data_IF_589862758857
#
_entry.id   IF_589862758857
#
_cell.length_a   1.000
_cell.length_b   1.000
_cell.length_c   1.000
_cell.angle_alpha   90.00
_cell.angle_beta   90.00
_cell.angle_gamma   90.00
#
_symmetry.space_group_name_H-M   'P 1'
#
loop_
_entity.id
_entity.type
_entity.pdbx_description
1 polymer ?
#
# COMPACT_ATOMS: atom_id res chain seq x y z
N UNK A 1 17.34 -0.95 -11.28
CA UNK A 1 16.34 -1.73 -12.18
C UNK A 1 16.67 -1.12 -13.47
N UNK A 2 16.38 -1.47 -14.51
CA UNK A 2 17.00 -0.59 -15.64
C UNK A 2 15.94 -0.02 -16.49
N UNK A 3 16.23 0.96 -15.89
CA UNK A 3 15.33 2.13 -16.73
C UNK A 3 14.87 2.59 -18.10
N UNK A 4 15.75 1.29 -18.66
CA UNK A 4 15.29 1.55 -20.34
C UNK A 4 14.11 0.81 -20.64
N UNK A 5 13.00 1.51 -21.64
CA UNK A 5 12.40 1.18 -22.14
C UNK A 5 12.96 1.14 -24.06
N UNK A 6 13.39 -0.04 -24.33
CA UNK A 6 14.64 0.36 -25.31
C UNK A 6 15.62 1.06 -25.48
N UNK A 7 16.12 1.35 -26.78
CA UNK A 7 17.71 2.18 -27.18
C UNK A 7 17.55 3.31 -26.19
N UNK A 8 16.11 4.11 -26.45
CA UNK A 8 16.43 5.76 -26.46
C UNK A 8 15.68 6.25 -24.99
N UNK A 9 15.02 5.72 -24.38
CA UNK A 9 14.14 5.85 -23.42
C UNK A 9 14.06 4.96 -21.66
N UNK A 10 14.96 6.18 -21.28
CA UNK A 10 14.78 6.42 -19.82
C UNK A 10 13.53 7.01 -19.15
N UNK A 11 13.12 5.89 -17.88
CA UNK A 11 12.40 5.54 -17.37
C UNK A 11 12.77 6.57 -15.84
N UNK A 12 12.46 7.45 -15.09
CA UNK A 12 12.90 8.21 -14.32
C UNK A 12 12.18 7.02 -12.77
N UNK A 13 12.86 7.09 -11.97
CA UNK A 13 12.41 6.71 -10.64
C UNK A 13 10.81 6.82 -10.12
N UNK A 14 10.67 8.31 -10.32
CA UNK A 14 9.33 9.13 -10.14
C UNK A 14 8.67 8.82 -11.16
N UNK A 15 8.75 8.02 -12.61
CA UNK A 15 7.51 8.28 -13.18
C UNK A 15 7.02 6.32 -12.81
N UNK A 16 7.78 6.06 -11.41
CA UNK A 16 7.16 5.02 -10.69
C UNK A 16 5.55 5.05 -10.32
N UNK A 17 5.62 5.87 -9.55
CA UNK A 17 4.36 6.48 -8.98
C UNK A 17 3.17 6.76 -10.25
N UNK A 18 3.44 7.01 -11.89
CA UNK A 18 2.24 7.15 -12.54
C UNK A 18 1.68 5.41 -12.83
N UNK A 19 2.28 4.92 -12.78
CA UNK A 19 1.88 3.18 -12.74
C UNK A 19 0.35 3.13 -11.58
N UNK A 20 1.31 3.45 -10.45
CA UNK A 20 0.16 3.51 -9.25
C UNK A 20 -0.85 4.08 -9.42
N UNK A 21 -1.16 5.43 -10.28
CA UNK A 21 -1.92 6.32 -10.59
C UNK A 21 -2.86 5.67 -11.51
N UNK A 22 -2.21 5.03 -12.89
CA UNK A 22 -2.85 3.88 -13.53
C UNK A 22 -3.25 2.88 -13.13
N UNK A 23 -2.88 2.19 -12.21
CA UNK A 23 -3.48 0.67 -11.78
C UNK A 23 -5.06 1.62 -10.84
N UNK A 24 -4.77 2.57 -9.87
CA UNK A 24 -6.16 3.33 -9.65
C UNK A 24 -7.15 4.02 -10.77
N UNK A 25 -6.78 4.00 -12.02
CA UNK A 25 -7.63 4.76 -12.20
C UNK A 25 -8.31 3.73 -13.18
N UNK A 26 -7.59 2.36 -13.00
CA UNK A 26 -8.10 1.19 -13.58
C UNK A 26 -8.89 0.44 -13.25
N UNK A 27 -8.31 -0.04 -11.80
CA UNK A 27 -9.49 -0.69 -10.80
C UNK A 27 -10.95 0.51 -10.03
N UNK A 28 -10.68 1.96 -10.06
CA UNK A 28 -11.87 2.42 -9.58
C UNK A 28 -13.18 1.77 -10.48
N UNK A 29 -13.08 1.67 -12.12
CA UNK A 29 -14.10 1.64 -12.65
C UNK A 29 -14.91 0.06 -12.71
N UNK A 30 -13.97 -0.61 -12.71
CA UNK A 30 -13.74 -2.30 -12.30
C UNK A 30 -14.25 -2.22 -10.52
N UNK A 31 -14.19 -1.16 -9.95
CA UNK A 31 -14.76 -1.51 -8.16
C UNK A 31 -16.18 -1.33 -8.62
N UNK A 32 -16.05 -0.22 -8.69
CA UNK A 32 -18.11 0.34 -9.11
C UNK A 32 -18.85 -0.41 -9.89
N UNK A 33 -18.20 -0.90 -11.58
CA UNK A 33 -18.67 -1.32 -12.42
C UNK A 33 -19.17 -3.76 -12.52
N UNK A 34 -17.62 -4.15 -11.47
CA UNK A 34 -18.19 -4.92 -11.71
C UNK A 34 -18.24 -5.52 -10.17
N UNK A 35 -17.24 -4.91 -9.05
CA UNK A 35 -16.89 -5.80 -7.96
C UNK A 35 -18.64 -5.17 -7.16
N UNK A 36 -18.80 -4.00 -7.06
CA UNK A 36 -20.31 -3.75 -6.54
C UNK A 36 -21.22 -4.07 -6.53
N UNK A 37 -21.87 -4.87 -8.06
CA UNK A 37 -22.52 -5.41 -8.82
C UNK A 37 -22.49 -6.96 -7.98
N UNK A 38 -21.41 -7.15 -8.31
CA UNK A 38 -21.30 -9.04 -8.32
C UNK A 38 -21.46 -8.96 -6.44
N UNK A 39 -20.42 -8.06 -5.52
CA UNK A 39 -21.51 -8.01 -3.67
C UNK A 39 -22.75 -8.12 -3.85
N UNK A 40 -23.25 -7.47 -3.81
CA UNK A 40 -24.63 -6.84 -4.27
C UNK A 40 -25.22 -8.49 -4.81
N UNK A 41 -25.40 -8.85 -5.69
CA UNK A 41 -25.58 -10.18 -6.08
C UNK A 41 -24.82 -11.79 -5.22
N UNK A 42 -23.82 -11.60 -4.30
CA UNK A 42 -23.60 -12.52 -3.07
C UNK A 42 -23.78 -12.52 -1.94
N UNK A 43 -24.22 -11.27 -1.41
CA UNK A 43 -24.49 -11.21 -0.03
C UNK A 43 -26.03 -10.66 -0.06
N UNK A 44 -26.66 -10.22 -1.12
CA UNK A 44 -28.51 -9.86 -0.89
C UNK A 44 -28.47 -8.46 -0.03
N UNK A 45 -27.45 -7.95 0.13
CA UNK A 45 -27.41 -6.71 1.14
C UNK A 45 -27.37 -5.14 -0.29
N UNK A 46 -28.30 -4.35 0.04
CA UNK A 46 -28.45 -3.11 -0.91
C UNK A 46 -26.62 -2.50 -1.28
N UNK A 47 -26.09 -2.69 -0.46
CA UNK A 47 -24.37 -2.20 -0.33
C UNK A 47 -23.75 -3.17 -1.02
N UNK A 48 -23.78 -4.53 -0.86
CA UNK A 48 -23.06 -5.80 -1.26
C UNK A 48 -22.01 -6.05 0.15
N UNK A 49 -21.06 -4.85 0.35
CA UNK A 49 -20.00 -5.51 1.41
C UNK A 49 -20.33 -4.46 2.32
N UNK A 50 -19.99 -4.73 3.91
CA UNK A 50 -19.90 -4.15 4.87
C UNK A 50 -18.80 -3.33 4.76
N UNK A 51 -18.60 -1.61 5.09
CA UNK A 51 -17.79 -0.48 4.90
C UNK A 51 -16.40 -1.20 5.52
N UNK A 52 -16.51 -1.81 6.64
CA UNK A 52 -15.57 -2.47 7.58
C UNK A 52 -14.64 -3.73 6.74
N UNK A 53 -15.57 -4.33 6.10
CA UNK A 53 -14.92 -5.52 5.48
C UNK A 53 -14.78 -4.89 4.10
N UNK A 54 -14.77 -4.45 3.25
CA UNK A 54 -14.23 -3.32 2.47
C UNK A 54 -12.68 -3.03 2.18
N UNK A 55 -12.93 -2.10 3.36
CA UNK A 55 -11.67 -1.71 4.23
C UNK A 55 -10.63 -2.81 4.54
N UNK A 56 -10.68 -3.89 5.54
CA UNK A 56 -10.15 -5.39 5.89
C UNK A 56 -9.63 -5.76 4.09
N UNK A 57 -10.45 -5.98 3.48
CA UNK A 57 -9.93 -6.44 2.24
C UNK A 57 -8.98 -5.45 1.87
N UNK A 58 -8.84 -4.60 1.72
CA UNK A 58 -7.74 -3.49 1.43
C UNK A 58 -6.36 -3.87 2.43
N UNK A 59 -6.99 -3.77 3.63
CA UNK A 59 -5.65 -3.89 4.07
C UNK A 59 -4.75 -5.18 4.37
N UNK A 60 -5.84 -6.86 3.62
CA UNK A 60 -5.16 -7.69 3.46
C UNK A 60 -4.35 -8.10 1.78
N UNK A 61 -4.74 -6.63 0.73
CA UNK A 61 -4.04 -6.61 -0.65
C UNK A 61 -3.38 -6.33 -0.39
N UNK A 62 -2.85 -5.05 0.74
CA UNK A 62 -1.97 -4.39 0.80
C UNK A 62 -0.46 -5.30 1.56
N UNK A 63 -1.10 -6.37 2.19
CA UNK A 63 0.00 -7.49 2.65
C UNK A 63 0.80 -7.78 1.90
N UNK A 64 -0.25 -8.61 0.38
CA UNK A 64 0.06 -9.17 -0.61
C UNK A 64 0.90 -8.11 -1.43
N UNK A 65 0.67 -7.28 -1.53
CA UNK A 65 1.62 -6.16 -2.01
C UNK A 65 3.12 -5.96 -1.60
N UNK A 66 3.22 -6.13 -0.43
CA UNK A 66 3.99 -5.83 0.49
C UNK A 66 5.46 -7.01 0.30
N UNK A 67 4.43 -8.24 0.52
CA UNK A 67 5.20 -9.75 0.37
C UNK A 67 6.13 -9.30 -0.86
N UNK A 68 5.28 -9.07 -2.34
CA UNK A 68 5.41 -9.44 -3.15
C UNK A 68 6.71 -8.45 -3.80
N UNK A 69 6.39 -7.11 -3.01
CA UNK A 69 7.61 -6.18 -3.02
C UNK A 69 8.99 -7.02 -2.39
N UNK A 70 8.63 -7.46 -1.13
CA UNK A 70 9.98 -8.41 -0.79
C UNK A 70 10.31 -9.23 -1.72
N UNK A 71 9.88 -10.20 -1.80
CA UNK A 71 10.10 -11.24 -3.04
C UNK A 71 10.97 -10.93 -4.27
N UNK A 72 10.53 -9.62 -4.99
CA UNK A 72 11.48 -8.76 -5.95
C UNK A 72 12.24 -8.54 -5.71
N UNK A 73 12.54 -7.55 -4.35
CA UNK A 73 13.84 -7.26 -4.18
C UNK A 73 15.34 -8.45 -3.43
N UNK A 74 14.41 -9.11 -2.80
CA UNK A 74 15.06 -10.42 -2.88
C UNK A 74 16.18 -11.12 -3.61
N UNK A 75 14.88 -11.24 -4.97
CA UNK A 75 15.35 -11.51 -6.61
C UNK A 75 16.29 -11.09 -7.12
N UNK A 76 16.17 -9.44 -6.89
CA UNK A 76 17.05 -8.53 -6.92
C UNK A 76 18.71 -8.07 -6.60
N UNK A 77 18.54 -8.52 -5.25
CA UNK A 77 19.48 -8.45 -4.31
C UNK A 77 20.35 -10.14 -5.01
N UNK A 78 19.65 -10.76 -5.24
CA UNK A 78 20.69 -11.96 -5.45
C UNK A 78 21.36 -11.96 -6.86
N UNK A 79 20.52 -11.59 -7.74
CA UNK A 79 21.22 -10.83 -8.96
C UNK A 79 22.27 -10.21 -9.06
N UNK A 80 22.94 -9.17 -8.34
CA UNK A 80 23.67 -8.33 -7.67
C UNK A 80 24.79 -8.89 -7.53
N UNK A 81 24.19 -9.91 -5.97
CA UNK A 81 25.22 -11.06 -5.77
C UNK A 81 26.28 -11.32 -6.65
N UNK A 82 24.85 -12.59 -7.58
CA UNK A 82 25.69 -13.49 -8.60
C UNK A 82 26.49 -12.74 -9.79
N UNK A 83 26.29 -11.74 -10.45
CA UNK A 83 26.70 -10.93 -10.89
C UNK A 83 28.19 -9.51 -10.63
N UNK A 84 28.24 -9.97 -9.43
CA UNK A 84 29.28 -9.15 -8.68
C UNK A 84 28.91 -7.38 -9.30
N UNK A 85 27.92 -7.16 -9.61
CA UNK A 85 27.21 -5.87 -9.91
C UNK A 85 27.04 -4.80 -8.83
N UNK A 86 27.83 -4.55 -7.96
CA UNK A 86 28.03 -3.72 -6.37
C UNK A 86 28.27 -2.30 -6.85
N UNK A 87 29.14 -2.08 -7.78
CA UNK A 87 29.91 -0.56 -8.32
C UNK A 87 28.95 -0.48 -9.45
N UNK A 88 28.10 -1.28 -10.11
CA UNK A 88 26.96 -0.83 -11.21
C UNK A 88 25.98 0.35 -10.50
N UNK A 89 25.55 1.45 -11.37
CA UNK A 89 24.49 2.47 -10.63
C UNK A 89 22.84 2.01 -10.96
N UNK A 90 22.67 0.88 -12.41
CA UNK A 90 21.74 0.55 -13.11
C UNK A 90 21.84 -1.29 -13.11
N UNK A 91 21.24 -2.05 -12.51
CA UNK A 91 20.84 -2.97 -12.28
C UNK A 91 20.37 -3.76 -13.98
N UNK A 92 20.76 -4.89 -14.70
CA UNK A 92 20.16 -5.32 -16.09
C UNK A 92 18.51 -6.13 -15.49
N UNK A 93 17.25 -5.95 -14.62
CA UNK A 93 16.44 -5.81 -14.07
C UNK A 93 15.41 -4.95 -14.81
N UNK A 94 14.44 -5.45 -15.70
CA UNK A 94 13.53 -4.82 -16.12
C UNK A 94 12.40 -3.93 -15.45
N UNK A 95 12.61 -2.35 -15.29
CA UNK A 95 11.25 -2.05 -14.42
C UNK A 95 10.01 -2.78 -14.25
N UNK A 96 9.83 -3.29 -15.58
CA UNK A 96 8.44 -3.95 -15.37
C UNK A 96 8.02 -4.76 -15.01
N UNK A 97 8.88 -5.43 -13.80
CA UNK A 97 9.05 -6.50 -12.90
C UNK A 97 8.24 -5.49 -11.52
N UNK A 98 8.15 -4.39 -11.47
CA UNK A 98 7.30 -3.86 -10.22
C UNK A 98 5.98 -3.45 -10.17
N UNK A 99 5.62 -3.83 -11.73
CA UNK A 99 4.18 -3.67 -11.93
C UNK A 99 3.03 -4.29 -11.53
N UNK A 100 3.24 -5.53 -11.16
CA UNK A 100 2.75 -6.38 -10.24
C UNK A 100 2.37 -6.00 -8.62
N UNK A 101 3.34 -5.59 -8.31
CA UNK A 101 3.32 -5.12 -7.00
C UNK A 101 2.55 -3.30 -7.24
N UNK A 102 2.87 -2.94 -7.82
CA UNK A 102 2.34 -1.51 -8.29
C UNK A 102 0.28 -1.74 -8.64
N UNK A 103 0.38 -3.09 -9.17
CA UNK A 103 -0.76 -3.42 -9.45
C UNK A 103 -1.47 -3.58 -8.24
N UNK A 104 -0.97 -4.52 -7.43
CA UNK A 104 -1.62 -4.77 -6.16
C UNK A 104 -2.10 -3.48 -4.76
N UNK A 105 -0.48 -2.59 -5.06
CA UNK A 105 -0.93 -1.73 -4.19
C UNK A 105 -2.46 -0.39 -4.79
N UNK A 106 -2.05 -0.44 -6.09
CA UNK A 106 -3.76 0.44 -6.55
C UNK A 106 -4.54 -0.09 -6.12
N UNK A 107 -5.08 -1.46 -6.06
CA UNK A 107 -5.93 -2.35 -5.83
C UNK A 107 -6.38 -2.20 -4.28
N UNK A 108 -5.18 -2.25 -4.11
CA UNK A 108 -5.50 -2.55 -2.02
C UNK A 108 -5.91 -0.57 -2.00
N UNK A 109 -5.51 0.44 -2.70
CA UNK A 109 -6.02 1.72 -2.39
C UNK A 109 -7.15 1.62 -2.65
N UNK A 110 -7.84 1.73 -3.54
CA UNK A 110 -9.30 2.07 -4.10
C UNK A 110 -10.03 1.32 -3.11
N UNK A 111 -9.79 -0.25 -2.71
CA UNK A 111 -10.79 -0.77 -1.94
C UNK A 111 -10.73 -0.74 -0.16
N UNK A 112 -9.96 0.31 -0.02
CA UNK A 112 -9.65 0.91 1.32
C UNK A 112 -10.28 2.21 1.65
N UNK A 113 -9.24 3.12 0.45
CA UNK A 113 -9.93 4.37 0.41
C UNK A 113 -11.59 4.68 0.35
N UNK A 114 -12.03 3.68 -0.46
CA UNK A 114 -13.57 3.60 -0.83
C UNK A 114 -14.41 3.58 0.75
N UNK A 115 -13.74 2.06 0.95
CA UNK A 115 -14.30 1.83 2.58
C UNK A 115 -14.30 2.82 3.23
N UNK A 116 -12.99 3.54 3.51
CA UNK A 116 -12.93 4.34 4.46
C UNK A 116 -13.96 5.51 4.57
N UNK A 117 -13.82 6.51 3.10
CA UNK A 117 -14.83 7.16 2.76
C UNK A 117 -16.40 6.87 2.75
N UNK A 118 -17.00 5.66 2.83
CA UNK A 118 -18.47 5.55 2.80
C UNK A 118 -18.61 5.00 4.91
N UNK A 119 -17.63 5.08 5.27
CA UNK A 119 -17.20 4.45 6.82
C UNK A 119 -17.76 6.00 7.33
N UNK A 120 -16.66 6.81 6.90
CA UNK A 120 -16.67 8.15 7.30
C UNK A 120 -17.91 8.98 7.21
N UNK A 121 -18.74 9.00 6.04
CA UNK A 121 -19.87 9.69 5.39
C UNK A 121 -20.83 9.14 6.08
N UNK A 122 -21.15 7.55 6.39
CA UNK A 122 -22.23 6.68 7.29
C UNK A 122 -22.74 7.06 8.64
N UNK A 123 -21.45 6.95 9.13
CA UNK A 123 -20.92 7.31 10.84
C UNK A 123 -20.85 8.25 10.94
N UNK A 124 -20.72 9.73 10.43
CA UNK A 124 -20.38 10.94 11.30
C UNK A 124 -22.07 11.49 10.78
N UNK A 125 -21.82 12.26 12.01
CA UNK A 125 -23.24 13.25 11.97
C UNK A 125 -22.75 14.72 10.84
N UNK A 126 -24.24 14.60 10.04
CA UNK A 126 -24.25 15.24 9.13
C UNK A 126 -23.57 16.77 9.13
N UNK A 127 -23.75 17.32 10.72
CA UNK A 127 -23.07 19.03 10.73
C UNK A 127 -21.18 18.47 10.87
N UNK A 128 -20.80 16.96 11.00
CA UNK A 128 -19.31 17.27 11.25
C UNK A 128 -18.80 16.83 9.82
N UNK A 129 -19.25 16.29 8.90
CA UNK A 129 -18.90 16.13 7.25
C UNK A 129 -17.19 16.26 7.20
N UNK A 130 -17.31 17.50 7.50
CA UNK A 130 -15.74 18.05 7.01
C UNK A 130 -15.04 17.74 8.40
N UNK A 131 -15.04 17.82 9.45
CA UNK A 131 -14.32 16.92 10.81
C UNK A 131 -14.00 15.87 9.87
N UNK A 132 -14.95 14.63 9.29
CA UNK A 132 -14.18 13.74 8.84
C UNK A 132 -13.49 13.78 7.71
N UNK A 133 -13.28 14.64 6.90
CA UNK A 133 -12.62 14.75 5.55
C UNK A 133 -10.94 15.24 6.18
N UNK A 134 -11.25 16.42 7.40
CA UNK A 134 -9.73 16.45 8.26
C UNK A 134 -8.82 15.83 8.81
N UNK A 135 -10.05 14.50 9.21
CA UNK A 135 -9.57 13.74 10.19
C UNK A 135 -8.96 12.53 8.66
N UNK A 136 -9.48 11.79 7.60
CA UNK A 136 -8.56 11.84 6.31
C UNK A 136 -7.57 11.56 6.08
N UNK A 137 -7.50 13.42 5.72
CA UNK A 137 -5.99 13.62 5.64
C UNK A 137 -5.31 14.09 6.47
N UNK A 138 -5.85 14.15 7.93
CA UNK A 138 -4.72 14.05 9.34
C UNK A 138 -4.16 12.56 9.26
N UNK A 139 -5.13 11.54 8.86
CA UNK A 139 -4.10 10.02 8.83
C UNK A 139 -3.20 10.17 7.70
N UNK A 140 -3.77 10.39 6.57
CA UNK A 140 -2.45 10.62 5.15
C UNK A 140 -1.45 11.53 5.90
N UNK A 141 -1.27 12.17 6.35
CA UNK A 141 -0.54 12.93 6.94
C UNK A 141 0.90 12.39 8.04
N UNK A 142 -0.28 11.22 8.91
CA UNK A 142 0.34 10.60 9.71
C UNK A 142 1.12 9.44 9.14
N UNK A 143 0.80 9.10 8.22
CA UNK A 143 1.09 8.06 8.04
C UNK A 143 2.86 8.54 6.95
N UNK A 144 2.71 9.73 6.35
CA UNK A 144 3.86 10.13 5.70
C UNK A 144 4.95 10.44 7.07
N UNK A 145 4.37 11.09 7.75
CA UNK A 145 5.67 11.02 9.22
C UNK A 145 6.08 9.81 10.06
N UNK A 146 5.32 8.98 10.13
CA UNK A 146 5.56 7.24 10.42
C UNK A 146 6.61 7.05 9.74
N UNK A 147 6.19 6.81 7.86
CA UNK A 147 7.14 6.17 6.77
C UNK A 147 8.39 7.36 6.93
N UNK A 148 8.71 8.62 7.17
CA UNK A 148 9.84 9.18 7.58
C UNK A 148 10.81 8.70 8.31
N UNK A 149 9.71 8.35 10.13
CA UNK A 149 10.41 8.48 11.52
C UNK A 149 10.94 6.73 11.12
N UNK A 150 10.25 5.54 10.84
CA UNK A 150 10.92 4.37 10.23
C UNK A 150 12.02 4.39 9.32
N UNK A 151 12.16 5.00 8.06
CA UNK A 151 13.20 5.25 7.88
C UNK A 151 14.85 5.80 8.71
N UNK A 152 14.26 6.52 9.31
CA UNK A 152 15.36 7.63 10.41
C UNK A 152 15.27 6.60 11.33
N UNK A 153 14.78 5.89 11.90
CA UNK A 153 15.03 4.90 13.22
C UNK A 153 16.15 3.81 12.28
N UNK A 154 15.41 3.32 11.31
CA UNK A 154 16.05 1.97 10.69
C UNK A 154 17.93 2.34 10.59
N UNK A 155 17.53 3.62 9.64
CA UNK A 155 18.61 4.22 9.05
C UNK A 155 19.71 4.28 10.37
N UNK A 156 19.25 4.94 11.45
CA UNK A 156 19.83 5.36 12.86
C UNK A 156 20.60 4.35 13.19
N UNK A 157 19.53 3.10 13.97
CA UNK A 157 19.78 1.63 14.40
C UNK A 157 20.70 0.94 13.67
N UNK A 158 20.42 0.80 12.38
CA UNK A 158 21.58 -0.09 11.33
C UNK A 158 22.91 0.68 11.20
N UNK A 159 22.94 1.96 11.64
CA UNK A 159 24.54 2.30 11.12
C UNK A 159 25.30 2.62 12.26
N UNK A 160 24.80 2.34 13.74
CA UNK A 160 25.15 2.87 14.94
C UNK A 160 26.36 2.23 15.23
N UNK A 161 26.49 0.74 14.27
CA UNK A 161 27.71 0.31 14.33
C UNK A 161 29.03 0.37 13.51
N UNK A 162 29.06 1.22 12.49
CA UNK A 162 29.82 2.08 11.59
C UNK A 162 29.67 0.49 10.43
N UNK A 163 28.61 0.10 10.54
CA UNK A 163 28.23 -0.47 9.18
C UNK A 163 27.53 0.34 8.32
N UNK A 164 27.40 0.03 6.84
CA UNK A 164 26.62 0.48 5.72
C UNK A 164 24.82 0.92 6.12
N UNK A 165 24.63 -0.21 7.52
CA UNK A 165 23.20 -0.16 6.93
C UNK A 165 21.83 -0.58 6.36
N UNK A 166 20.90 -1.01 6.46
CA UNK A 166 19.91 -1.42 6.08
C UNK A 166 19.55 -0.65 4.07
N UNK A 167 19.66 0.92 4.27
CA UNK A 167 19.71 1.80 3.69
C UNK A 167 21.19 2.94 3.42
N UNK A 168 22.06 2.18 2.54
CA UNK A 168 23.21 2.88 2.55
C UNK A 168 23.06 3.83 1.07
N UNK A 169 23.86 4.57 1.16
CA UNK A 169 23.79 5.62 -0.11
C UNK A 169 23.79 4.56 -1.36
N UNK A 170 24.86 3.44 -1.64
CA UNK A 170 24.53 2.48 -2.35
C UNK A 170 23.70 1.11 -1.97
N UNK A 171 22.60 1.46 -2.55
CA UNK A 171 20.61 0.51 -1.98
C UNK A 171 21.79 -1.10 -2.73
N UNK A 172 22.66 -1.20 -3.56
CA UNK A 172 23.48 -2.61 -3.90
C UNK A 172 24.43 -3.20 -2.96
N UNK A 173 24.87 -2.39 -2.05
CA UNK A 173 25.48 -2.89 -1.03
C UNK A 173 24.92 -2.63 0.23
N UNK A 174 23.45 -2.73 0.48
CA UNK A 174 22.77 -2.57 1.58
C UNK A 174 21.71 -4.12 1.61
N UNK A 175 21.43 -3.97 2.92
CA UNK A 175 19.98 -5.22 3.01
C UNK A 175 18.42 -4.83 2.92
N UNK A 176 18.31 -4.13 1.74
CA UNK A 176 16.92 -3.99 1.82
C UNK A 176 16.11 -4.42 1.98
N UNK A 177 16.32 -6.18 1.55
CA UNK A 177 15.54 -7.22 1.66
C UNK A 177 14.75 -7.09 3.23
N UNK A 178 15.61 -6.71 4.18
CA UNK A 178 14.67 -6.97 5.53
C UNK A 178 14.21 -5.37 6.13
N UNK A 179 14.02 -4.50 5.05
CA UNK A 179 13.68 -3.61 5.19
C UNK A 179 11.92 -3.37 4.76
N UNK A 180 11.96 -4.49 3.58
CA UNK A 180 10.47 -4.60 3.17
C UNK A 180 9.60 -5.94 4.12
N UNK A 181 10.84 -6.93 4.68
CA UNK A 181 10.45 -7.77 5.50
C UNK A 181 9.70 -6.97 7.23
N UNK A 182 10.40 -6.15 7.36
CA UNK A 182 9.83 -5.17 8.42
C UNK A 182 8.51 -4.54 7.93
N UNK A 183 8.48 -3.78 6.97
CA UNK A 183 6.95 -3.08 6.19
C UNK A 183 6.11 -4.30 6.44
N UNK A 184 6.54 -5.66 5.95
CA UNK A 184 5.35 -6.70 5.58
C UNK A 184 4.82 -6.91 7.27
N UNK A 185 5.97 -7.15 8.01
CA UNK A 185 5.09 -7.64 9.61
C UNK A 185 4.76 -6.53 9.70
N UNK A 186 4.62 -5.09 9.71
CA UNK A 186 3.75 -4.37 10.45
C UNK A 186 2.59 -4.11 9.49
N UNK A 187 2.18 -4.16 8.00
CA UNK A 187 1.14 -4.75 8.22
C UNK A 187 0.07 -5.12 8.30
N UNK A 188 1.20 -6.70 8.68
CA UNK A 188 0.69 -7.63 9.08
C UNK A 188 -0.08 -7.05 10.51
N UNK A 189 0.64 -6.90 11.52
CA UNK A 189 0.50 -5.97 12.70
C UNK A 189 -0.76 -5.31 12.74
N UNK A 190 -0.31 -4.22 11.83
CA UNK A 190 -1.91 -3.17 11.28
C UNK A 190 -3.18 -3.75 11.11
N UNK A 191 -2.92 -5.01 10.40
CA UNK A 191 -4.28 -5.72 10.10
C UNK A 191 -4.70 -6.46 11.21
N UNK A 192 -4.11 -7.14 11.95
CA UNK A 192 -4.36 -7.78 13.54
C UNK A 192 -4.98 -6.56 14.48
N UNK A 193 -4.48 -5.61 14.61
CA UNK A 193 -4.82 -4.23 15.39
C UNK A 193 -6.22 -4.04 14.94
N UNK A 194 -6.35 -3.89 13.32
CA UNK A 194 -7.24 -3.72 12.45
C UNK A 194 -8.48 -4.68 12.81
N UNK A 195 -8.66 -5.63 12.67
CA UNK A 195 -9.10 -7.09 12.97
C UNK A 195 -9.68 -6.85 14.62
N UNK A 196 -9.22 -6.45 15.63
CA UNK A 196 -9.53 -6.63 17.00
C UNK A 196 -10.57 -5.19 16.64
N UNK A 197 -9.89 -4.24 16.61
CA UNK A 197 -10.71 -2.89 16.85
C UNK A 197 -12.38 -3.17 15.70
N UNK A 198 -11.84 -3.95 14.80
CA UNK A 198 -13.51 -4.12 13.87
C UNK A 198 -14.38 -5.06 14.44
N UNK A 199 -13.94 -6.25 15.60
CA UNK A 199 -14.46 -6.79 16.02
C UNK A 199 -15.34 -6.23 17.26
N UNK A 200 -14.41 -4.94 17.98
CA UNK A 200 -15.14 -4.38 19.11
C UNK A 200 -16.33 -3.24 18.46
N UNK A 201 -15.81 -2.67 17.24
CA UNK A 201 -16.81 -1.87 16.72
C UNK A 201 -17.95 -2.27 16.86
N UNK A 202 -19.25 -1.78 17.06
CA UNK A 202 -20.23 -2.50 17.15
C UNK A 202 -20.75 -1.37 15.84
N UNK A 203 -21.71 -1.36 14.90
CA UNK A 203 -22.04 -0.42 13.96
C UNK A 203 -23.57 0.88 14.26
N UNK A 204 -23.40 1.73 14.33
CA UNK A 204 -24.84 2.29 14.50
C UNK A 204 -25.78 1.74 13.55
N UNK A 205 -26.29 1.61 13.89
CA UNK A 205 -27.98 1.64 12.80
C UNK A 205 -28.50 3.39 12.57
N UNK A 206 -28.08 3.53 11.16
CA UNK A 206 -29.20 4.68 10.68
C UNK A 206 -30.39 4.39 10.96
N UNK A 207 -31.30 5.30 12.41
CA UNK A 207 -32.54 5.05 12.39
C UNK A 207 -33.42 5.65 11.06
N UNK A 208 -34.14 4.31 10.35
CA UNK A 208 -34.49 4.86 9.23
C UNK A 208 -35.50 5.71 9.78
N UNK A 209 -36.11 7.21 8.77
CA UNK A 209 -36.97 7.59 8.94
C UNK A 209 -38.20 6.88 8.89
N UNK A 210 -39.35 7.18 9.66
CA UNK A 210 -40.38 6.44 9.35
C UNK A 210 -40.66 7.47 8.30
N UNK A 211 -41.46 7.18 7.30
CA UNK A 211 -42.14 7.93 6.36
C UNK A 211 -43.64 7.76 6.74
#
# INVERSE_FOLDING_TARGET
MDQHMGPNFKIPSASLSLFDTLSVIFWAPVYDKIIVPCARKFTGKERGFTTLQRMGIGLVISIFAMITAGILEVVRLQIVRKNNYYDLKSIPMSIFWQVPEYFLVGCAEVFTFIGQIEFFYDQAPDAMRSLSSALSLTTVALGNYLSTLLVTAVTKITTQNGKLGWIPDNLNRGHLDYFFWLLAILSLLNFIVYLWIAKWYTYKKVAAHPE
#
